data_IF_898566452689
#
_entry.id   IF_898566452689
#
_cell.length_a   1.000
_cell.length_b   1.000
_cell.length_c   1.000
_cell.angle_alpha   90.00
_cell.angle_beta   90.00
_cell.angle_gamma   90.00
#
_symmetry.space_group_name_H-M   'P 1'
#
loop_
_entity.id
_entity.type
_entity.pdbx_description
1 polymer ?
#
# COMPACT_ATOMS: atom_id res chain seq x y z
N UNK A 1 -12.77 -18.32 10.03
CA UNK A 1 -11.18 -17.71 10.41
C UNK A 1 -10.87 -16.51 10.32
N UNK A 2 -9.69 -16.40 11.49
CA UNK A 2 -9.16 -15.29 11.72
C UNK A 2 -8.42 -13.97 11.23
N UNK A 3 -8.91 -13.25 10.74
CA UNK A 3 -8.37 -11.99 10.06
C UNK A 3 -7.56 -11.66 11.04
N UNK A 4 -6.03 -12.11 11.87
CA UNK A 4 -6.01 -11.43 13.28
C UNK A 4 -5.20 -10.38 13.03
N UNK A 5 -6.00 -9.33 14.03
CA UNK A 5 -5.43 -8.08 14.27
C UNK A 5 -3.81 -7.62 14.41
N UNK A 6 -3.16 -8.23 14.25
CA UNK A 6 -1.56 -8.92 14.03
C UNK A 6 -1.26 -8.00 12.77
N UNK A 7 -1.63 -8.55 11.48
CA UNK A 7 -1.71 -7.98 10.15
C UNK A 7 -1.56 -6.28 9.60
N UNK A 8 -2.69 -5.79 10.43
CA UNK A 8 -3.04 -4.18 10.24
C UNK A 8 -2.17 -3.61 11.03
N UNK A 9 -1.77 -3.71 12.02
CA UNK A 9 -0.60 -3.52 13.27
C UNK A 9 1.02 -3.30 12.00
N UNK A 10 0.85 -4.35 11.09
CA UNK A 10 2.51 -4.87 10.34
C UNK A 10 2.77 -3.24 9.40
N UNK A 11 1.76 -2.42 8.91
CA UNK A 11 1.91 -1.37 7.99
C UNK A 11 2.18 -0.05 8.77
N UNK A 12 1.44 -0.01 10.02
CA UNK A 12 1.29 1.17 10.45
C UNK A 12 2.92 1.67 11.07
N UNK A 13 3.72 0.90 11.66
CA UNK A 13 4.74 1.52 11.70
C UNK A 13 5.86 1.59 10.23
N UNK A 14 5.59 0.76 9.12
CA UNK A 14 6.60 1.41 8.03
C UNK A 14 5.58 2.75 7.40
N UNK A 15 4.67 2.94 7.67
CA UNK A 15 3.92 4.18 7.65
C UNK A 15 4.61 5.55 7.78
N UNK A 16 4.59 5.18 9.06
CA UNK A 16 5.14 6.31 10.11
C UNK A 16 6.39 6.48 9.99
N UNK A 17 7.43 5.24 10.43
CA UNK A 17 8.96 5.20 9.62
C UNK A 17 9.01 6.22 7.91
N UNK A 18 8.03 6.10 6.86
CA UNK A 18 8.13 7.52 5.81
C UNK A 18 7.76 8.45 6.26
N UNK A 19 6.88 8.93 6.99
CA UNK A 19 7.10 9.58 7.79
C UNK A 19 7.36 10.81 8.46
N UNK A 20 8.44 9.97 9.08
CA UNK A 20 9.98 10.55 10.10
C UNK A 20 10.50 11.05 8.77
N UNK A 21 10.69 9.77 7.92
CA UNK A 21 11.95 10.36 7.33
C UNK A 21 11.94 11.13 6.23
N UNK A 22 10.50 11.72 5.73
CA UNK A 22 10.26 12.56 4.99
C UNK A 22 10.69 14.66 5.96
N UNK A 23 9.84 13.88 6.97
CA UNK A 23 10.12 15.25 7.92
C UNK A 23 11.57 15.60 8.10
N UNK A 24 12.78 14.37 8.37
CA UNK A 24 13.50 14.73 8.48
C UNK A 24 14.39 14.74 7.09
N UNK A 25 13.64 14.82 6.00
CA UNK A 25 14.72 15.16 4.67
C UNK A 25 14.52 16.58 4.40
N UNK A 26 12.87 17.15 4.77
CA UNK A 26 12.70 18.85 4.64
C UNK A 26 13.87 19.66 5.23
N UNK A 27 14.23 19.12 6.81
CA UNK A 27 14.89 19.80 7.31
C UNK A 27 16.67 20.01 6.65
N UNK A 28 16.79 19.45 6.18
CA UNK A 28 17.98 18.93 5.74
C UNK A 28 18.78 19.98 3.96
N UNK A 29 19.86 20.39 4.20
CA UNK A 29 19.77 21.46 3.01
C UNK A 29 19.89 20.86 1.70
N UNK A 30 19.36 21.71 0.87
CA UNK A 30 18.92 20.96 -0.23
C UNK A 30 20.54 20.61 -1.17
N UNK A 31 20.35 19.62 -1.96
CA UNK A 31 21.33 18.93 -2.63
C UNK A 31 22.75 18.71 -1.76
N UNK A 32 22.89 19.11 -1.19
CA UNK A 32 23.72 18.23 -0.07
C UNK A 32 23.45 16.77 -0.06
N UNK A 33 25.54 16.45 -0.15
CA UNK A 33 25.73 14.91 0.15
C UNK A 33 24.48 14.03 1.00
N UNK A 34 24.43 14.93 2.45
CA UNK A 34 23.60 14.43 3.06
C UNK A 34 22.33 14.12 3.22
N UNK A 35 21.49 15.24 1.95
CA UNK A 35 20.11 15.69 1.28
C UNK A 35 20.03 14.50 0.85
N UNK A 36 21.16 13.81 -0.40
CA UNK A 36 20.82 12.51 -1.00
C UNK A 36 20.82 11.74 -0.78
N UNK A 37 21.34 11.71 0.39
CA UNK A 37 21.74 10.28 1.32
C UNK A 37 20.38 9.68 1.83
N UNK A 38 19.97 10.90 2.21
CA UNK A 38 18.38 10.94 3.12
C UNK A 38 17.26 11.01 2.65
N UNK A 39 17.54 11.04 0.71
CA UNK A 39 16.39 11.01 -0.40
C UNK A 39 16.16 9.47 -0.78
N UNK A 40 17.04 9.11 -0.49
CA UNK A 40 16.72 7.36 -0.83
C UNK A 40 16.57 6.79 0.07
N UNK A 41 16.20 7.18 1.80
CA UNK A 41 15.81 5.91 2.65
C UNK A 41 14.10 5.82 2.61
N UNK A 42 13.45 7.02 2.27
CA UNK A 42 12.19 6.84 1.77
C UNK A 42 11.45 6.28 0.97
N UNK A 43 12.23 6.11 0.13
CA UNK A 43 12.16 5.49 -1.33
C UNK A 43 12.23 3.17 -0.85
N UNK A 44 13.21 3.73 -0.50
CA UNK A 44 13.50 1.60 -0.12
C UNK A 44 12.60 1.49 0.86
N UNK A 45 12.16 2.54 2.06
CA UNK A 45 10.84 2.03 2.73
C UNK A 45 9.55 2.08 2.16
N UNK A 46 9.13 2.64 0.77
CA UNK A 46 8.37 2.55 -0.01
C UNK A 46 8.02 1.19 -0.63
N UNK A 47 9.58 0.29 -0.99
CA UNK A 47 9.49 -0.65 -1.85
C UNK A 47 8.87 -1.57 -0.87
N UNK A 48 9.42 -1.56 0.61
CA UNK A 48 9.06 -2.26 1.47
C UNK A 48 7.50 -2.43 1.82
N UNK A 49 6.93 -1.47 1.53
CA UNK A 49 5.75 -1.02 1.67
C UNK A 49 4.89 -2.21 0.59
N UNK A 50 5.42 -2.09 -0.20
CA UNK A 50 4.93 -2.62 -1.72
C UNK A 50 4.68 -3.88 -2.02
N UNK A 51 6.27 -4.58 -1.49
CA UNK A 51 6.49 -6.64 -1.46
C UNK A 51 5.48 -6.51 -0.30
N UNK A 52 5.64 -5.85 0.64
CA UNK A 52 4.16 -6.22 2.13
C UNK A 52 2.70 -6.42 1.33
N UNK A 53 2.60 -5.32 0.66
CA UNK A 53 1.28 -5.41 0.28
C UNK A 53 1.39 -6.18 -0.78
N UNK A 54 1.97 -6.46 -2.37
CA UNK A 54 2.11 -7.63 -2.60
C UNK A 54 1.93 -8.84 -2.44
N UNK A 55 2.72 -9.28 -1.17
CA UNK A 55 2.55 -10.51 -0.52
C UNK A 55 1.04 -11.16 0.28
N UNK A 56 0.53 -9.50 0.90
CA UNK A 56 -0.40 -9.76 1.51
C UNK A 56 -1.94 -10.24 0.21
N UNK A 57 -1.86 -9.96 -1.14
CA UNK A 57 -3.16 -9.81 -2.06
C UNK A 57 -2.58 -11.40 -2.54
N UNK A 58 -0.97 -11.70 -2.63
CA UNK A 58 -0.24 -13.37 -3.08
C UNK A 58 -1.65 -13.93 -1.89
N UNK A 59 -1.17 -14.20 -0.77
CA UNK A 59 -1.89 -14.97 0.25
C UNK A 59 -3.29 -15.04 -0.06
N UNK A 60 -3.70 -13.80 -0.03
CA UNK A 60 -5.22 -13.63 -0.04
C UNK A 60 -5.56 -14.15 -1.33
N UNK A 61 -5.41 -14.00 -2.24
CA UNK A 61 -5.87 -14.46 -3.93
C UNK A 61 -5.42 -16.38 -3.77
N UNK A 62 -4.47 -16.67 -2.78
CA UNK A 62 -4.06 -18.54 -3.21
C UNK A 62 -5.19 -18.80 -2.11
N UNK A 63 -5.66 -18.14 -1.26
CA UNK A 63 -6.90 -18.49 -0.30
C UNK A 63 -7.77 -18.92 -0.84
N UNK A 64 -8.20 -17.33 -1.44
CA UNK A 64 -9.68 -17.61 -2.32
C UNK A 64 -10.01 -18.34 -3.53
N UNK A 65 -8.93 -18.80 -4.17
CA UNK A 65 -8.46 -19.78 -5.75
C UNK A 65 -8.77 -20.99 -4.91
N UNK A 66 -8.44 -21.48 -3.66
CA UNK A 66 -8.84 -22.58 -3.32
C UNK A 66 -10.08 -22.35 -2.46
N UNK A 67 -10.60 -21.57 -1.89
CA UNK A 67 -12.12 -21.88 -1.58
C UNK A 67 -12.93 -21.88 -2.69
N UNK A 68 -12.62 -21.11 -3.24
CA UNK A 68 -13.75 -20.73 -4.22
C UNK A 68 -13.66 -21.11 -5.87
N UNK A 69 -14.40 -21.94 -6.46
CA UNK A 69 -14.27 -22.42 -8.13
C UNK A 69 -14.61 -20.85 -8.86
N UNK A 70 -15.02 -20.07 -8.60
CA UNK A 70 -14.99 -19.02 -9.61
C UNK A 70 -14.60 -17.78 -8.54
N UNK A 71 -13.92 -16.57 -9.28
CA UNK A 71 -13.82 -15.43 -8.53
C UNK A 71 -14.79 -14.55 -9.28
N UNK A 72 -15.34 -13.27 -8.97
CA UNK A 72 -15.73 -12.45 -10.54
C UNK A 72 -14.98 -11.24 -10.05
N UNK A 73 -14.27 -10.45 -10.43
CA UNK A 73 -14.15 -8.85 -9.87
C UNK A 73 -14.99 -8.12 -10.97
N UNK A 74 -15.49 -7.17 -10.18
CA UNK A 74 -16.40 -6.25 -11.38
C UNK A 74 -15.22 -5.45 -11.85
N UNK A 75 -15.47 -4.74 -12.52
CA UNK A 75 -14.74 -3.92 -13.30
C UNK A 75 -15.19 -2.59 -12.86
N UNK A 76 -14.71 -2.67 -11.89
CA UNK A 76 -14.78 -1.31 -10.73
C UNK A 76 -14.13 -0.08 -11.22
N UNK A 77 -14.60 0.97 -12.09
CA UNK A 77 -13.81 1.82 -12.09
C UNK A 77 -13.12 2.57 -10.58
N UNK A 78 -11.94 2.25 -10.37
CA UNK A 78 -11.46 2.50 -9.04
C UNK A 78 -10.74 4.23 -9.14
N UNK A 79 -10.85 4.33 -10.33
CA UNK A 79 -10.09 5.94 -10.82
C UNK A 79 -11.34 6.59 -10.63
N UNK A 80 -12.54 6.83 -10.99
CA UNK A 80 -13.98 7.33 -10.97
C UNK A 80 -14.05 7.07 -9.38
N UNK A 81 -13.76 6.06 -8.58
CA UNK A 81 -14.20 6.25 -6.92
C UNK A 81 -13.84 7.03 -6.34
N UNK A 82 -12.65 6.75 -6.85
CA UNK A 82 -11.29 7.60 -6.28
C UNK A 82 -11.71 9.79 -6.53
N UNK A 83 -11.89 9.65 -7.72
CA UNK A 83 -12.09 10.49 -8.13
C UNK A 83 -13.71 11.53 -7.07
N UNK A 84 -14.48 10.31 -7.10
CA UNK A 84 -15.87 11.01 -6.94
C UNK A 84 -16.04 10.91 -4.98
N UNK A 85 -15.19 10.41 -4.77
CA UNK A 85 -15.22 10.25 -2.90
C UNK A 85 -15.12 11.21 -2.51
N UNK A 86 -16.61 11.48 -1.80
CA UNK A 86 -16.81 12.69 -1.02
C UNK A 86 -15.73 13.02 0.24
N UNK A 87 -15.34 12.46 0.98
CA UNK A 87 -14.43 12.42 1.97
C UNK A 87 -12.09 11.89 1.72
N UNK A 88 -11.41 12.74 2.46
CA UNK A 88 -10.30 12.39 2.03
C UNK A 88 -9.87 11.27 2.57
N UNK A 89 -10.66 10.63 3.67
CA UNK A 89 -10.22 9.24 4.31
C UNK A 89 -11.03 8.53 3.78
N UNK A 90 -11.58 8.54 2.45
CA UNK A 90 -12.63 7.15 1.64
C UNK A 90 -11.61 7.10 0.36
N UNK A 91 -11.41 8.06 -0.33
CA UNK A 91 -10.22 8.26 -1.17
C UNK A 91 -8.76 7.78 -0.76
N UNK A 92 -8.22 8.26 0.49
CA UNK A 92 -7.39 6.99 0.95
C UNK A 92 -7.08 5.73 0.90
N UNK A 93 -8.25 5.72 1.50
CA UNK A 93 -8.60 4.02 1.79
C UNK A 93 -8.75 3.39 0.44
N UNK A 94 -9.08 3.60 -0.36
CA UNK A 94 -9.42 3.43 -1.67
C UNK A 94 -8.28 3.25 -2.53
N UNK A 95 -7.42 4.57 -2.36
CA UNK A 95 -5.84 4.40 -3.24
C UNK A 95 -5.09 3.07 -2.03
N UNK A 96 -5.31 2.32 -0.92
CA UNK A 96 -4.42 1.92 0.06
C UNK A 96 -5.17 0.22 -0.70
N UNK A 97 -6.35 0.27 -0.63
CA UNK A 97 -6.42 -1.03 -0.78
C UNK A 97 -6.39 -1.13 -2.04
N UNK A 98 -5.39 -0.90 -3.07
CA UNK A 98 -4.30 -1.29 -3.91
C UNK A 98 -5.14 -2.42 -5.09
N UNK A 99 -6.70 -2.10 -5.29
CA UNK A 99 -6.96 -3.21 -6.15
C UNK A 99 -6.82 -3.85 -7.56
N UNK A 100 -5.80 -3.06 -8.18
CA UNK A 100 -5.06 -3.37 -9.58
C UNK A 100 -3.86 -4.52 -8.91
N UNK A 101 -3.51 -4.81 -7.95
CA UNK A 101 -2.80 -5.89 -7.33
C UNK A 101 -3.86 -7.05 -7.24
N UNK A 102 -4.79 -6.92 -6.48
CA UNK A 102 -5.79 -8.21 -6.83
C UNK A 102 -6.28 -8.49 -8.35
N UNK A 103 -6.41 -7.27 -9.60
CA UNK A 103 -6.49 -7.76 -10.54
C UNK A 103 -5.43 -8.40 -11.14
N UNK A 104 -4.14 -7.89 -11.19
CA UNK A 104 -3.20 -8.80 -11.47
C UNK A 104 -2.68 -10.11 -10.98
N UNK A 105 -3.06 -10.73 -9.93
CA UNK A 105 -2.94 -12.04 -9.04
C UNK A 105 -4.15 -12.84 -9.31
N UNK A 106 -5.59 -12.51 -9.89
CA UNK A 106 -6.65 -13.05 -10.21
C UNK A 106 -7.17 -13.39 -11.71
N UNK A 107 -6.55 -12.21 -12.77
CA UNK A 107 -6.64 -12.38 -13.61
C UNK A 107 -4.90 -12.80 -14.76
#
# INVERSE_FOLDING_TARGET
MVASSGTLGRLSAPLERIRMLRRALSRRRFLSKNWLKAKRRPAKQHERVKDFRRDLFFKLGAQLSQEYDLLVLEDLDVRGLVQKGVTKKRRMRLYDSSFSELRRILG
#
